data_IF_840852741594
#
_entry.id   IF_840852741594
#
_cell.length_a   1.000
_cell.length_b   1.000
_cell.length_c   1.000
_cell.angle_alpha   90.00
_cell.angle_beta   90.00
_cell.angle_gamma   90.00
#
_symmetry.space_group_name_H-M   'P 1'
#
loop_
_entity.id
_entity.type
_entity.pdbx_description
1 polymer ?
#
# COMPACT_ATOMS: atom_id res chain seq x y z
N UNK A 1 25.50 5.46 15.59
CA UNK A 1 23.84 6.03 15.50
C UNK A 1 23.24 5.49 14.74
N UNK A 2 22.40 4.61 14.86
CA UNK A 2 21.67 4.54 13.64
C UNK A 2 20.65 5.93 13.03
N UNK A 3 21.31 5.90 11.31
CA UNK A 3 20.14 6.59 11.22
C UNK A 3 19.06 6.86 11.27
N UNK A 4 18.21 7.86 11.77
CA UNK A 4 16.53 7.83 11.60
C UNK A 4 15.86 7.36 9.59
N UNK A 5 15.36 6.79 9.68
CA UNK A 5 14.97 6.73 8.60
C UNK A 5 13.17 6.70 8.70
N UNK A 6 12.84 7.54 8.16
CA UNK A 6 11.20 8.01 7.58
C UNK A 6 10.64 6.17 7.67
N UNK A 7 9.64 5.34 8.50
CA UNK A 7 9.16 3.82 7.70
C UNK A 7 8.61 3.88 6.49
N UNK A 8 7.99 4.76 6.14
CA UNK A 8 7.37 4.76 4.17
C UNK A 8 8.84 4.79 3.44
N UNK A 9 9.99 5.26 3.91
CA UNK A 9 11.24 5.06 3.03
C UNK A 9 11.71 4.08 3.30
N UNK A 10 11.79 3.26 4.06
CA UNK A 10 12.28 1.76 4.42
C UNK A 10 11.08 0.82 4.11
N UNK A 11 9.94 0.89 3.47
CA UNK A 11 8.98 -0.09 3.05
C UNK A 11 9.13 0.28 1.34
N UNK A 12 9.25 1.29 1.03
CA UNK A 12 9.94 1.65 -0.44
C UNK A 12 10.56 0.95 -1.06
N UNK A 13 12.07 1.03 0.08
CA UNK A 13 12.75 0.29 -0.54
C UNK A 13 13.14 -1.40 0.13
N UNK A 14 12.60 -1.81 1.20
CA UNK A 14 11.87 -3.01 1.06
C UNK A 14 11.22 -3.66 0.02
N UNK A 15 10.49 -2.99 -0.82
CA UNK A 15 9.35 -3.36 -2.01
C UNK A 15 10.92 -3.90 -3.20
N UNK A 16 11.34 -3.20 -3.28
CA UNK A 16 12.50 -3.31 -4.13
C UNK A 16 13.26 -4.03 -4.01
N UNK A 17 13.76 -4.12 -2.92
CA UNK A 17 14.69 -5.66 -2.20
C UNK A 17 13.57 -7.24 -2.41
N UNK A 18 12.63 -7.36 -2.35
CA UNK A 18 11.53 -8.39 -2.29
C UNK A 18 11.50 -8.59 -3.69
N UNK A 19 11.62 -7.57 -4.43
CA UNK A 19 11.22 -7.14 -6.01
C UNK A 19 12.42 -8.16 -6.76
N UNK A 20 13.73 -8.23 -6.22
CA UNK A 20 14.66 -8.39 -7.27
C UNK A 20 14.46 -9.79 -6.87
N UNK A 21 14.37 -10.50 -5.68
CA UNK A 21 14.24 -11.52 -5.21
C UNK A 21 12.90 -12.66 -6.03
N UNK A 22 11.95 -12.10 -6.29
CA UNK A 22 10.37 -12.53 -6.25
C UNK A 22 9.60 -11.93 -7.49
N UNK A 23 9.50 -12.13 -8.69
CA UNK A 23 9.09 -11.80 -9.90
C UNK A 23 7.78 -11.12 -10.08
N UNK A 24 7.06 -12.16 -8.64
CA UNK A 24 5.49 -12.32 -8.57
C UNK A 24 5.04 -10.87 -7.77
N UNK A 25 6.06 -10.29 -7.09
CA UNK A 25 5.45 -9.18 -6.30
C UNK A 25 5.27 -7.54 -7.71
N UNK A 26 3.73 -7.40 -7.52
CA UNK A 26 3.29 -6.17 -8.11
C UNK A 26 3.25 -5.21 -6.63
N UNK A 27 3.24 -3.90 -7.35
CA UNK A 27 3.09 -2.64 -6.24
C UNK A 27 1.74 -1.84 -7.04
N UNK A 28 0.37 -1.60 -5.98
CA UNK A 28 -0.45 -1.00 -6.36
C UNK A 28 -1.21 0.80 -5.71
N UNK A 29 -1.34 1.24 -5.77
CA UNK A 29 -1.37 2.76 -5.46
C UNK A 29 -3.17 3.79 -5.67
N UNK A 30 -3.00 4.41 -4.93
CA UNK A 30 -4.53 5.05 -5.10
C UNK A 30 -4.13 6.13 -5.48
N UNK A 31 -3.36 7.17 -6.12
CA UNK A 31 -2.64 8.44 -6.42
C UNK A 31 -1.99 9.18 -5.49
N UNK A 32 -1.50 8.05 -4.68
CA UNK A 32 -0.53 8.72 -3.64
C UNK A 32 1.12 7.68 -3.40
N UNK A 33 1.59 7.66 -4.92
CA UNK A 33 2.59 7.14 -4.43
C UNK A 33 4.12 8.03 -3.86
N UNK A 34 4.03 9.07 -4.09
CA UNK A 34 5.13 9.87 -3.41
C UNK A 34 4.92 10.15 -2.05
N UNK A 35 3.70 9.98 -1.46
CA UNK A 35 3.45 9.95 -0.22
C UNK A 35 3.89 8.53 0.56
N UNK A 36 3.77 7.69 0.09
CA UNK A 36 3.94 6.47 0.43
C UNK A 36 5.09 5.49 0.27
N UNK A 37 5.81 6.89 -0.94
CA UNK A 37 7.24 6.23 -1.38
C UNK A 37 7.15 5.16 -1.78
N UNK A 38 6.01 4.06 -2.33
CA UNK A 38 6.29 3.54 -3.85
C UNK A 38 6.61 3.95 -4.49
N UNK A 39 6.70 5.27 -5.35
CA UNK A 39 7.74 5.93 -6.03
C UNK A 39 8.60 5.21 -6.25
N UNK A 40 9.87 4.47 -4.85
CA UNK A 40 11.11 4.21 -5.18
C UNK A 40 11.01 2.48 -6.49
N UNK A 41 9.87 1.64 -5.78
CA UNK A 41 9.31 0.80 -6.26
C UNK A 41 9.47 1.14 -7.79
N UNK A 42 8.12 2.24 -8.37
CA UNK A 42 7.98 2.62 -9.39
C UNK A 42 9.01 2.89 -9.95
N UNK A 43 9.84 3.64 -9.86
CA UNK A 43 11.32 3.81 -10.60
C UNK A 43 12.06 2.57 -11.01
N UNK A 44 12.09 1.74 -9.82
CA UNK A 44 13.08 0.62 -10.21
C UNK A 44 12.54 -0.58 -10.98
N UNK A 45 10.88 -0.77 -10.90
CA UNK A 45 10.03 -1.44 -12.17
C UNK A 45 8.66 -0.95 -12.48
N UNK A 46 8.68 -0.17 -13.23
CA UNK A 46 8.32 0.29 -13.78
C UNK A 46 6.77 -0.45 -14.51
N UNK A 47 6.97 -1.33 -15.01
CA UNK A 47 5.89 -2.35 -15.64
C UNK A 47 4.70 -3.28 -14.20
N UNK A 48 5.72 -3.05 -13.02
CA UNK A 48 5.28 -3.33 -12.06
C UNK A 48 4.50 -2.96 -10.80
N UNK A 49 4.18 -1.81 -11.03
CA UNK A 49 3.48 -0.96 -10.40
C UNK A 49 2.16 -0.09 -10.96
N UNK A 50 1.21 -0.15 -10.27
CA UNK A 50 0.23 0.29 -11.02
C UNK A 50 -0.43 1.02 -10.57
N UNK A 51 -1.09 3.07 -10.78
CA UNK A 51 -1.56 3.58 -9.76
C UNK A 51 -2.89 3.55 -10.41
N UNK A 52 -4.04 3.15 -9.73
CA UNK A 52 -5.59 3.49 -9.74
C UNK A 52 -6.48 4.40 -10.00
N UNK A 53 -5.47 5.53 -9.78
CA UNK A 53 -6.32 6.74 -9.15
C UNK A 53 -6.65 7.00 -8.34
N UNK A 54 -7.53 7.90 -7.34
CA UNK A 54 -7.99 7.97 -6.35
C UNK A 54 -9.14 6.80 -5.87
N UNK A 55 -9.63 6.12 -6.40
CA UNK A 55 -10.21 4.58 -6.02
C UNK A 55 -9.55 3.28 -5.08
N UNK A 56 -9.46 3.82 -4.06
CA UNK A 56 -9.11 2.59 -2.51
C UNK A 56 -10.13 1.35 -3.36
N UNK A 57 -11.14 1.78 -3.50
CA UNK A 57 -12.06 0.10 -3.04
C UNK A 57 -11.52 -0.93 -4.67
N UNK A 58 -11.54 0.33 -5.66
CA UNK A 58 -11.08 -0.64 -7.08
C UNK A 58 -9.15 -1.36 -6.98
N UNK A 59 -8.59 -0.50 -5.96
CA UNK A 59 -7.36 -1.18 -5.95
C UNK A 59 -7.24 -2.43 -4.84
N UNK A 60 -7.99 -2.71 -4.48
CA UNK A 60 -7.87 -3.86 -3.49
C UNK A 60 -8.84 -4.70 -4.05
N UNK A 61 -9.75 -4.30 -5.00
CA UNK A 61 -10.51 -5.67 -5.97
C UNK A 61 -9.55 -5.93 -7.08
N UNK A 62 -8.68 -5.29 -7.71
CA UNK A 62 -7.86 -5.49 -8.54
C UNK A 62 -6.55 -5.94 -8.17
N UNK A 63 -6.13 -5.82 -6.69
CA UNK A 63 -5.45 -6.93 -6.01
C UNK A 63 -5.97 -7.79 -5.73
N UNK A 64 -6.84 -7.86 -5.68
CA UNK A 64 -7.52 -9.26 -5.05
C UNK A 64 -7.38 -10.20 -6.45
N UNK A 65 -7.84 -9.40 -7.42
CA UNK A 65 -7.90 -10.18 -8.77
C UNK A 65 -6.44 -10.91 -9.04
N UNK A 66 -5.68 -10.02 -9.11
CA UNK A 66 -3.91 -10.80 -9.56
C UNK A 66 -3.83 -11.28 -8.42
N UNK A 67 -3.82 -11.32 -7.29
CA UNK A 67 -3.80 -12.66 -6.13
C UNK A 67 -4.08 -13.89 -6.38
N UNK A 68 -5.67 -14.10 -7.10
CA UNK A 68 -6.07 -14.92 -7.80
C UNK A 68 -5.65 -15.68 -8.73
N UNK A 69 -4.95 -14.95 -9.64
CA UNK A 69 -3.58 -15.12 -10.41
C UNK A 69 -2.22 -15.54 -10.48
N UNK A 70 -2.14 -15.99 -8.56
CA UNK A 70 -0.54 -15.72 -8.63
C UNK A 70 0.34 -14.77 -8.30
N UNK A 71 -0.23 -13.88 -8.26
CA UNK A 71 0.67 -12.39 -7.64
C UNK A 71 0.78 -12.21 -6.55
N UNK A 72 1.82 -11.44 -5.80
CA UNK A 72 1.38 -11.08 -4.73
C UNK A 72 1.69 -9.30 -4.90
N UNK A 73 0.32 -8.70 -4.48
CA UNK A 73 0.23 -7.36 -4.66
C UNK A 73 0.40 -7.08 -3.46
N UNK A 74 0.80 -5.82 -3.47
CA UNK A 74 1.13 -4.77 -1.98
C UNK A 74 0.31 -3.62 -2.48
N UNK A 75 -0.72 -3.16 -1.97
CA UNK A 75 -1.75 -1.83 -1.89
C UNK A 75 -1.28 -0.99 -0.93
N UNK A 76 -1.08 0.20 -1.29
CA UNK A 76 -0.61 1.22 -0.31
C UNK A 76 -1.55 2.57 -0.96
N UNK A 77 -1.87 3.21 0.43
CA UNK A 77 -2.66 4.10 0.30
C UNK A 77 -2.70 5.21 1.88
N UNK A 78 -3.25 6.18 2.49
CA UNK A 78 -3.40 6.18 3.34
C UNK A 78 -4.44 5.20 4.60
N UNK A 79 -4.00 5.84 6.02
CA UNK A 79 -4.94 4.48 7.20
C UNK A 79 -5.83 5.08 6.93
N UNK A 80 -6.37 6.00 6.97
CA UNK A 80 -7.67 7.17 7.27
C UNK A 80 -8.60 6.36 5.79
N UNK A 81 -8.12 6.49 4.63
CA UNK A 81 -8.56 6.11 3.31
C UNK A 81 -8.65 4.25 3.14
N UNK A 82 -8.64 3.78 4.39
CA UNK A 82 -9.11 2.56 4.33
C UNK A 82 -9.95 1.85 4.76
N UNK A 83 -10.84 2.80 5.12
CA UNK A 83 -12.20 2.80 5.41
C UNK A 83 -13.14 2.73 4.29
N UNK A 84 -12.40 3.29 3.20
CA UNK A 84 -13.67 2.92 1.79
C UNK A 84 -13.31 2.07 1.26
N UNK A 85 -12.34 0.58 1.37
CA UNK A 85 -12.04 -0.25 0.89
C UNK A 85 -12.39 -1.38 2.18
N UNK A 86 -13.19 -1.11 3.54
CA UNK A 86 -13.23 -2.13 4.28
C UNK A 86 -14.07 -3.09 3.73
N UNK A 87 -15.26 -3.36 2.97
CA UNK A 87 -15.63 -4.32 2.52
C UNK A 87 -15.12 -5.34 1.35
N UNK A 88 -14.41 -4.58 0.24
CA UNK A 88 -13.45 -5.27 -0.30
C UNK A 88 -12.18 -6.42 0.82
N UNK A 89 -11.72 -5.72 1.38
CA UNK A 89 -10.37 -6.11 2.17
C UNK A 89 -11.27 -7.53 2.85
N UNK A 90 -12.50 -7.52 3.50
CA UNK A 90 -13.59 -8.22 4.60
C UNK A 90 -13.51 -9.52 3.78
N UNK A 91 -14.68 -9.34 2.51
CA UNK A 91 -15.08 -9.69 1.79
C UNK A 91 -14.44 -10.36 0.63
N UNK A 92 -13.13 -10.06 -0.12
CA UNK A 92 -12.36 -9.99 -1.33
C UNK A 92 -11.28 -10.51 -0.74
N UNK A 93 -10.52 -10.12 0.09
CA UNK A 93 -9.27 -10.75 0.98
C UNK A 93 -9.23 -11.93 2.08
N UNK A 94 -9.72 -11.20 2.99
CA UNK A 94 -9.91 -11.87 4.21
C UNK A 94 -10.63 -13.07 3.55
N UNK A 95 -11.63 -12.98 3.60
CA UNK A 95 -13.11 -14.15 2.92
C UNK A 95 -12.19 -14.98 2.88
N UNK A 96 -11.53 -15.24 1.55
CA UNK A 96 -11.36 -16.44 0.34
C UNK A 96 -9.89 -16.44 1.09
N UNK A 97 -9.43 -16.22 1.72
CA UNK A 97 -7.67 -15.78 2.52
C UNK A 97 -6.53 -15.94 1.11
N UNK A 98 -7.01 -14.56 0.03
CA UNK A 98 -6.06 -14.37 -0.97
C UNK A 98 -4.80 -13.43 -0.16
N UNK A 99 -3.79 -13.59 -0.96
CA UNK A 99 -2.69 -12.89 -0.94
C UNK A 99 -2.12 -12.07 -0.98
N UNK A 100 -2.84 -10.88 -0.39
CA UNK A 100 -3.16 -9.17 -0.59
C UNK A 100 -2.06 -8.67 0.66
N UNK A 101 -1.64 -7.85 0.30
CA UNK A 101 -0.69 -6.97 1.71
C UNK A 101 -0.92 -5.78 1.53
N UNK A 102 -1.42 -5.34 2.84
CA UNK A 102 -1.53 -3.58 2.28
C UNK A 102 -0.53 -3.10 3.88
N UNK A 103 -0.17 -1.93 2.61
CA UNK A 103 0.46 -1.28 3.96
C UNK A 103 0.04 0.23 4.18
N UNK A 104 -0.69 0.90 5.19
CA UNK A 104 -1.58 1.91 5.14
C UNK A 104 -0.72 2.82 5.98
N UNK A 105 0.26 3.87 5.62
CA UNK A 105 0.58 5.05 5.89
C UNK A 105 -0.20 6.08 6.72
N UNK A 106 0.56 6.56 7.38
CA UNK A 106 0.01 8.03 7.43
C UNK A 106 -0.85 7.72 9.31
N UNK A 107 -0.81 6.84 9.63
CA UNK A 107 -1.28 6.80 10.86
C UNK A 107 -0.70 7.04 11.79
N UNK A 108 -1.60 7.43 13.29
CA UNK A 108 -1.11 8.31 14.25
C UNK A 108 -1.04 10.05 14.58
N UNK A 109 -0.24 10.06 15.66
CA UNK A 109 0.03 11.51 16.07
C UNK A 109 0.63 12.63 15.16
N UNK A 110 1.52 12.11 14.67
CA UNK A 110 2.59 12.92 14.02
C UNK A 110 2.63 13.18 12.31
N UNK A 111 1.05 13.22 11.73
CA UNK A 111 0.99 13.51 10.57
C UNK A 111 0.86 14.87 10.64
N UNK A 112 1.89 15.12 9.65
CA UNK A 112 2.34 17.02 9.31
C UNK A 112 0.96 17.52 8.82
N UNK A 113 0.75 18.52 7.76
CA UNK A 113 -0.13 19.70 7.60
C UNK A 113 -1.73 19.08 7.51
N UNK A 114 -1.93 17.73 6.89
CA UNK A 114 -3.05 17.25 7.06
C UNK A 114 -3.86 16.43 8.21
N UNK A 115 -2.75 16.72 9.40
CA UNK A 115 -3.39 15.70 10.66
C UNK A 115 -4.56 15.78 11.19
N UNK A 116 -5.33 16.97 11.08
CA UNK A 116 -6.77 17.24 11.60
C UNK A 116 -7.64 16.27 10.76
N UNK A 117 -7.28 15.44 9.53
CA UNK A 117 -8.08 14.37 9.18
C UNK A 117 -7.87 13.24 9.16
N UNK A 118 -6.67 13.08 9.94
CA UNK A 118 -5.89 11.45 10.01
C UNK A 118 -6.11 11.17 11.03
N UNK A 119 -5.30 11.86 12.42
CA UNK A 119 -5.31 11.47 13.77
C UNK A 119 -6.04 10.82 14.77
N UNK A 120 -7.65 10.88 14.00
CA UNK A 120 -8.16 9.68 14.47
C UNK A 120 -8.29 7.70 14.52
N UNK A 121 -7.34 7.62 13.34
CA UNK A 121 -6.85 6.59 13.00
C UNK A 121 -5.38 6.34 13.95
N UNK A 122 -5.57 6.69 14.67
CA UNK A 122 -4.14 6.23 15.80
C UNK A 122 -4.99 5.18 17.05
N UNK A 123 -6.42 5.44 17.34
CA UNK A 123 -6.72 4.99 18.19
C UNK A 123 -7.21 3.60 18.20
N UNK A 124 -7.04 3.23 16.68
CA UNK A 124 -8.26 1.83 16.19
C UNK A 124 -6.30 0.75 16.39
#
# INVERSE_FOLDING_TARGET
MSEKKATRVAYGEALVELAKKNDKIVVLDADLAQATQTCIFQKAFPERHFDLGIAEANMVDVANGMSCMGLIPFCSTFAVFAGRNFEQIRNGVCYPHNNVKFAFTHAGVTVGEDGGTQIGRAHV
#
